data_IF_542334829070
#
_entry.id   IF_542334829070
#
_cell.length_a   1.000
_cell.length_b   1.000
_cell.length_c   1.000
_cell.angle_alpha   90.00
_cell.angle_beta   90.00
_cell.angle_gamma   90.00
#
_symmetry.space_group_name_H-M   'P 1'
#
loop_
_entity.id
_entity.type
_entity.pdbx_description
1 polymer ?
#
# COMPACT_ATOMS: atom_id res chain seq x y z
N UNK A 1 1.60 10.95 -77.52
CA UNK A 1 3.03 10.80 -76.33
C UNK A 1 3.15 9.89 -75.77
N UNK A 2 3.71 8.86 -76.21
CA UNK A 2 4.78 8.57 -75.58
C UNK A 2 4.92 7.28 -74.54
N UNK A 3 4.61 6.26 -74.66
CA UNK A 3 5.01 4.96 -73.86
C UNK A 3 5.92 5.37 -72.72
N UNK A 4 5.60 5.54 -71.55
CA UNK A 4 6.58 5.21 -70.63
C UNK A 4 6.83 4.21 -70.51
N UNK A 5 8.25 3.84 -70.81
CA UNK A 5 9.50 2.42 -70.78
C UNK A 5 8.94 1.98 -69.39
N UNK A 6 8.79 0.56 -68.94
CA UNK A 6 8.77 -0.23 -67.76
C UNK A 6 10.67 0.10 -67.24
N UNK A 7 10.70 0.57 -66.79
CA UNK A 7 12.43 0.43 -66.29
C UNK A 7 12.36 -0.77 -65.55
N UNK A 8 14.09 -0.88 -65.71
CA UNK A 8 14.68 -2.35 -65.40
C UNK A 8 14.30 -2.72 -63.92
N UNK A 9 14.22 -3.92 -63.67
CA UNK A 9 13.92 -4.54 -62.05
C UNK A 9 15.79 -4.31 -61.91
N UNK A 10 15.66 -3.56 -60.91
CA UNK A 10 16.83 -3.28 -60.10
C UNK A 10 16.82 -4.52 -59.11
N UNK A 11 18.01 -5.53 -59.39
CA UNK A 11 18.44 -6.76 -58.67
C UNK A 11 18.70 -6.14 -57.45
N UNK A 12 18.02 -7.15 -56.47
CA UNK A 12 18.07 -6.54 -54.74
C UNK A 12 19.68 -6.84 -54.49
N UNK A 13 20.85 -5.92 -54.65
CA UNK A 13 21.94 -5.70 -54.20
C UNK A 13 21.50 -6.23 -52.16
N UNK A 14 21.62 -7.58 -51.64
CA UNK A 14 21.92 -7.15 -50.36
C UNK A 14 22.85 -6.25 -50.43
N UNK A 15 23.31 -5.28 -49.85
CA UNK A 15 23.80 -4.24 -49.40
C UNK A 15 23.87 -4.53 -47.88
N UNK A 16 24.65 -5.42 -47.38
CA UNK A 16 25.04 -5.80 -45.98
C UNK A 16 26.06 -4.63 -45.52
N UNK A 17 25.25 -4.00 -45.23
CA UNK A 17 25.38 -2.47 -44.24
C UNK A 17 25.86 -3.45 -42.72
N UNK A 18 26.98 -3.48 -42.63
CA UNK A 18 27.46 -4.53 -41.49
C UNK A 18 27.38 -2.38 -40.44
N UNK A 19 26.28 -2.63 -40.12
CA UNK A 19 26.69 -0.99 -39.26
C UNK A 19 27.07 -1.83 -38.07
N UNK A 20 28.50 -1.14 -37.66
CA UNK A 20 29.63 -1.51 -36.75
C UNK A 20 28.44 -1.33 -35.61
N UNK A 21 28.74 -2.12 -34.80
CA UNK A 21 28.12 -2.15 -33.47
C UNK A 21 28.03 -0.84 -32.57
N UNK A 22 26.56 0.00 -32.97
CA UNK A 22 26.51 1.35 -32.14
C UNK A 22 26.64 1.04 -30.70
N UNK A 23 28.09 0.96 -30.15
CA UNK A 23 27.49 1.27 -28.86
C UNK A 23 27.42 2.55 -28.18
N UNK A 24 25.85 2.18 -28.00
CA UNK A 24 24.93 3.13 -27.72
C UNK A 24 23.80 2.72 -27.21
N UNK A 25 23.58 1.76 -26.26
CA UNK A 25 22.92 2.11 -25.34
C UNK A 25 23.91 1.33 -23.78
N UNK A 26 24.28 2.25 -23.20
CA UNK A 26 24.66 1.93 -21.73
C UNK A 26 23.21 1.30 -21.07
N UNK A 27 23.22 -0.32 -21.56
CA UNK A 27 21.93 -0.97 -20.37
C UNK A 27 21.80 0.30 -19.16
N UNK A 28 20.18 1.19 -19.81
CA UNK A 28 19.75 1.92 -18.81
C UNK A 28 19.67 1.41 -17.29
N UNK A 29 20.82 1.35 -16.78
CA UNK A 29 21.29 1.00 -15.56
C UNK A 29 20.46 0.64 -14.65
N UNK A 30 19.32 -0.90 -14.80
CA UNK A 30 18.68 -1.13 -13.75
C UNK A 30 18.74 0.32 -12.59
N UNK A 31 17.59 0.58 -12.97
CA UNK A 31 17.39 2.16 -12.24
C UNK A 31 16.91 1.85 -10.91
N UNK A 32 17.50 2.32 -9.62
CA UNK A 32 16.50 1.98 -8.58
C UNK A 32 14.94 1.70 -8.78
N UNK A 33 14.14 0.82 -8.78
CA UNK A 33 12.68 0.72 -9.42
C UNK A 33 12.31 1.14 -7.64
N UNK A 34 11.81 2.16 -7.60
CA UNK A 34 11.84 2.78 -6.96
C UNK A 34 10.16 2.20 -6.53
N UNK A 35 10.02 1.32 -4.94
CA UNK A 35 8.91 0.04 -4.77
C UNK A 35 7.80 1.11 -4.77
N UNK A 36 7.31 0.67 -6.31
CA UNK A 36 6.04 1.19 -6.59
C UNK A 36 4.66 0.14 -5.62
N UNK A 37 5.17 -0.91 -4.91
CA UNK A 37 4.83 -1.75 -4.45
C UNK A 37 5.03 -1.79 -2.32
N UNK A 38 5.78 -0.78 -2.44
CA UNK A 38 5.96 0.09 -0.90
C UNK A 38 5.06 0.83 -0.38
N UNK A 39 4.83 1.50 -1.30
CA UNK A 39 3.93 2.67 -1.42
C UNK A 39 2.37 2.95 -1.80
N UNK A 40 2.24 1.90 -1.91
CA UNK A 40 0.86 1.22 -2.05
C UNK A 40 0.33 0.14 -0.73
N UNK A 41 1.43 -0.76 -0.32
CA UNK A 41 1.55 -1.30 1.00
C UNK A 41 1.46 -0.33 2.33
N UNK A 42 1.80 0.46 2.04
CA UNK A 42 1.95 1.65 3.30
C UNK A 42 0.36 2.21 3.28
N UNK A 43 -0.12 2.78 1.46
CA UNK A 43 -1.64 2.94 2.09
C UNK A 43 -2.37 2.37 1.96
N UNK A 44 -1.99 1.20 2.10
CA UNK A 44 -3.53 -0.15 2.61
C UNK A 44 -2.91 -0.22 3.86
N UNK A 45 -2.06 -0.12 4.67
CA UNK A 45 -1.93 -0.32 6.08
C UNK A 45 -2.27 0.55 6.55
N UNK A 46 -2.52 2.23 6.24
CA UNK A 46 -2.33 3.22 6.91
C UNK A 46 -4.29 3.26 6.94
N UNK A 47 -5.28 2.90 5.66
CA UNK A 47 -6.62 2.57 5.51
C UNK A 47 -7.24 1.61 6.73
N UNK A 48 -6.39 0.70 7.09
CA UNK A 48 -6.71 -0.81 7.79
C UNK A 48 -6.53 -0.43 9.22
N UNK A 49 -5.27 0.45 9.56
CA UNK A 49 -5.21 1.46 10.84
C UNK A 49 -6.50 2.64 10.41
N UNK A 50 -7.06 2.64 10.23
CA UNK A 50 -7.90 3.97 10.53
C UNK A 50 -9.08 3.69 10.34
N UNK A 51 -9.25 2.37 9.65
CA UNK A 51 -10.50 1.80 10.16
C UNK A 51 -10.58 1.00 11.66
N UNK A 52 -9.31 0.30 11.54
CA UNK A 52 -9.20 0.15 13.01
C UNK A 52 -9.53 0.70 14.11
N UNK A 53 -8.85 2.07 13.85
CA UNK A 53 -9.30 3.20 14.99
C UNK A 53 -10.58 3.59 14.74
N UNK A 54 -11.10 3.58 13.86
CA UNK A 54 -13.00 3.87 14.08
C UNK A 54 -13.51 2.73 14.68
N UNK A 55 -13.01 1.84 14.57
CA UNK A 55 -14.18 0.32 15.30
C UNK A 55 -13.66 0.41 16.60
N UNK A 56 -12.31 0.57 16.78
CA UNK A 56 -12.31 1.36 18.54
C UNK A 56 -13.02 2.44 19.27
N UNK A 57 -12.64 3.55 18.35
CA UNK A 57 -13.80 4.55 18.73
C UNK A 57 -15.34 4.28 19.04
N UNK A 58 -15.65 3.52 17.90
CA UNK A 58 -17.41 2.82 17.96
C UNK A 58 -17.84 1.95 19.02
N UNK A 59 -16.72 0.96 19.36
CA UNK A 59 -16.24 0.10 20.53
C UNK A 59 -16.43 0.88 22.06
N UNK A 60 -15.90 1.99 22.25
CA UNK A 60 -15.26 2.73 23.10
C UNK A 60 -17.04 3.53 23.63
N UNK A 61 -17.48 4.07 22.40
CA UNK A 61 -18.86 4.84 22.76
C UNK A 61 -20.22 3.88 23.38
N UNK A 62 -19.83 2.45 22.45
CA UNK A 62 -20.81 1.46 23.10
C UNK A 62 -20.63 1.06 24.60
N UNK A 63 -18.99 0.98 25.22
CA UNK A 63 -18.93 1.07 26.38
C UNK A 63 -19.55 2.05 27.53
N UNK A 64 -19.12 3.46 26.56
CA UNK A 64 -19.89 4.19 27.54
C UNK A 64 -21.54 4.75 28.02
N UNK A 65 -21.95 4.25 26.51
CA UNK A 65 -23.52 3.92 26.30
C UNK A 65 -24.13 2.89 27.67
N UNK A 66 -23.33 2.08 27.64
CA UNK A 66 -23.94 0.96 28.23
C UNK A 66 -23.46 0.87 29.98
N UNK A 67 -22.19 2.01 30.10
CA UNK A 67 -21.80 2.06 31.60
C UNK A 67 -22.81 3.32 32.18
N UNK A 68 -23.09 4.32 31.23
CA UNK A 68 -24.26 5.25 31.65
C UNK A 68 -25.65 4.09 31.80
N UNK A 69 -25.90 3.27 31.17
CA UNK A 69 -27.04 2.82 31.19
C UNK A 69 -26.93 1.88 32.33
N UNK A 70 -26.68 1.47 32.64
CA UNK A 70 -26.50 0.61 33.76
C UNK A 70 -26.42 1.91 35.56
N UNK A 71 -25.50 2.74 35.18
CA UNK A 71 -25.38 3.43 36.17
C UNK A 71 -26.18 4.61 36.39
N UNK A 72 -27.28 4.62 35.14
CA UNK A 72 -28.68 4.81 35.54
C UNK A 72 -29.95 4.54 35.21
N UNK A 73 -29.82 3.14 35.78
CA UNK A 73 -30.72 2.15 35.82
C UNK A 73 -31.20 1.66 34.53
N UNK A 74 -31.16 2.44 33.20
CA UNK A 74 -31.68 2.09 32.28
C UNK A 74 -31.41 0.66 31.45
N UNK A 75 -30.28 0.29 31.84
CA UNK A 75 -29.96 -0.87 31.54
C UNK A 75 -29.87 -2.08 32.74
N UNK A 76 -30.77 -2.99 32.43
CA UNK A 76 -30.21 -3.70 33.53
C UNK A 76 -29.11 -5.11 33.66
N UNK A 77 -28.66 -5.17 32.20
CA UNK A 77 -27.96 -5.81 32.19
C UNK A 77 -26.34 -5.78 32.23
N UNK A 78 -25.80 -6.03 33.35
CA UNK A 78 -24.19 -5.63 33.72
C UNK A 78 -23.55 -6.46 32.71
N UNK A 79 -23.81 -7.75 32.26
CA UNK A 79 -23.34 -8.63 31.17
C UNK A 79 -22.67 -7.88 30.07
N UNK A 80 -23.81 -7.19 29.70
CA UNK A 80 -23.57 -6.61 27.75
C UNK A 80 -22.75 -5.67 28.51
N UNK A 81 -22.47 -4.65 29.42
CA UNK A 81 -21.70 -3.49 29.96
C UNK A 81 -20.17 -3.96 29.69
N UNK A 82 -20.12 -5.01 30.84
CA UNK A 82 -18.82 -5.38 30.92
C UNK A 82 -18.57 -6.04 29.98
N UNK A 83 -18.75 -6.67 29.13
CA UNK A 83 -18.24 -7.35 27.62
C UNK A 83 -18.02 -6.32 26.85
N UNK A 84 -18.88 -5.09 26.68
CA UNK A 84 -18.58 -3.77 25.62
C UNK A 84 -17.69 -3.34 26.29
N UNK A 85 -17.10 -3.27 27.74
CA UNK A 85 -15.53 -2.22 28.64
C UNK A 85 -14.52 -3.64 27.92
N UNK A 86 -14.86 -4.42 28.15
CA UNK A 86 -13.47 -6.02 28.10
C UNK A 86 -13.11 -5.65 26.35
N UNK A 87 -14.31 -5.40 25.60
CA UNK A 87 -14.42 -5.81 24.21
C UNK A 87 -13.43 -4.12 23.62
N UNK A 88 -14.00 -2.95 23.87
CA UNK A 88 -13.20 -1.71 24.23
C UNK A 88 -12.08 -2.01 24.33
N UNK A 89 -11.23 -2.06 25.46
CA UNK A 89 -9.99 -2.32 26.07
C UNK A 89 -8.78 -3.21 25.26
N UNK A 90 -10.00 -4.23 25.36
CA UNK A 90 -8.90 -5.31 24.23
C UNK A 90 -8.86 -5.03 22.87
N UNK A 91 -9.93 -4.05 22.58
CA UNK A 91 -9.71 -3.72 20.80
C UNK A 91 -8.24 -2.60 20.76
N UNK A 92 -8.51 -1.64 22.05
CA UNK A 92 -7.64 -0.58 22.01
C UNK A 92 -6.30 -1.07 22.23
N UNK A 93 -5.98 -2.29 23.12
CA UNK A 93 -4.44 -2.51 23.65
C UNK A 93 -4.13 -2.92 22.44
N UNK A 94 -4.76 -3.88 21.50
CA UNK A 94 -4.50 -4.43 19.85
C UNK A 94 -4.00 -3.36 19.14
N UNK A 95 -4.49 -2.41 18.71
CA UNK A 95 -4.32 -1.08 18.27
C UNK A 95 -3.12 -0.43 18.79
N UNK A 96 -3.20 -0.18 20.01
CA UNK A 96 -1.39 0.28 21.09
C UNK A 96 -0.22 -0.50 20.15
N UNK A 97 -0.73 -1.99 20.33
CA UNK A 97 0.36 -2.87 20.05
C UNK A 97 0.73 -2.78 18.45
N UNK A 98 -0.41 -3.02 17.54
CA UNK A 98 -0.12 -3.16 16.06
C UNK A 98 0.75 -1.29 15.97
N UNK A 99 0.58 -0.31 16.59
CA UNK A 99 0.56 1.09 16.62
C UNK A 99 2.43 1.09 17.09
N UNK A 100 2.58 0.78 18.04
CA UNK A 100 4.47 0.27 18.39
C UNK A 100 4.82 -0.60 17.43
N UNK A 101 4.53 -1.83 16.81
CA UNK A 101 5.01 -2.29 15.65
C UNK A 101 4.93 -1.87 14.91
N UNK A 102 4.41 -1.35 14.08
CA UNK A 102 4.15 -0.02 13.23
C UNK A 102 6.08 1.17 13.23
N UNK A 103 5.89 1.66 14.43
CA UNK A 103 6.95 2.43 15.11
C UNK A 103 8.48 1.51 14.87
N UNK A 104 8.20 0.89 15.31
CA UNK A 104 9.56 -0.64 15.47
C UNK A 104 10.08 -0.81 14.20
N UNK A 105 9.33 -0.61 13.22
CA UNK A 105 9.55 -1.16 12.13
C UNK A 105 9.62 0.18 11.13
N UNK A 106 9.20 1.07 11.65
CA UNK A 106 9.48 2.38 10.55
C UNK A 106 11.48 3.28 11.53
N UNK A 107 11.57 2.51 13.02
CA UNK A 107 13.01 3.09 13.03
C UNK A 107 13.61 2.35 12.14
N UNK A 108 13.22 0.82 12.84
CA UNK A 108 14.60 -0.36 11.51
C UNK A 108 14.74 0.42 10.42
N UNK A 109 13.61 0.70 9.50
CA UNK A 109 14.14 1.50 8.26
C UNK A 109 15.08 2.31 8.28
N UNK A 110 14.83 3.54 8.99
CA UNK A 110 15.60 4.03 9.67
C UNK A 110 16.91 4.04 10.31
N UNK A 111 16.96 3.04 10.32
CA UNK A 111 18.38 2.39 10.78
C UNK A 111 19.40 1.96 9.73
N UNK A 112 18.46 1.16 9.05
CA UNK A 112 19.39 0.69 7.45
C UNK A 112 20.47 1.86 6.43
N UNK A 113 20.45 3.18 6.85
CA UNK A 113 20.73 4.12 6.59
C UNK A 113 22.20 4.72 6.72
N UNK A 114 22.69 4.52 8.06
CA UNK A 114 23.48 5.21 9.01
C UNK A 114 25.02 4.16 8.92
#
# INVERSE_FOLDING_TARGET
MAFNPIAPVHPLMLQQNLNPIQENNPVEGSGPQTPAGAAKVGADFGQFLQEALQKVDNLQKEADVASLGLATGQIQDLHTAVIAMEKAGLSLSLTVDVRNRALDAYHEIMRMQI
#
